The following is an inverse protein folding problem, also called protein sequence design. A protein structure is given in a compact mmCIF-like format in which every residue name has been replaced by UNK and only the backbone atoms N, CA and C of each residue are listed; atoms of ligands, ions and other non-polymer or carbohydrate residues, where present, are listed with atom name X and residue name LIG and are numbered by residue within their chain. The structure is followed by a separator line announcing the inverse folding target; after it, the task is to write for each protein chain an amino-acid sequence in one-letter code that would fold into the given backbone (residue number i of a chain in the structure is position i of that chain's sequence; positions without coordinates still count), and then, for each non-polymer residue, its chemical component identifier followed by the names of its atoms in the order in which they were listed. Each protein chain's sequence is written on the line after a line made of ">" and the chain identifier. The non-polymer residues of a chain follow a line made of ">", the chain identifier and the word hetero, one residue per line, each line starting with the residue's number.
data_IF_391795871895
#
_entry.id   IF_391795871895
#
_cell.length_a   1.000
_cell.length_b   1.000
_cell.length_c   1.000
_cell.angle_alpha   90.00
_cell.angle_beta   90.00
_cell.angle_gamma   90.00
#
_symmetry.space_group_name_H-M   'P 1'
#
loop_
_entity.id
_entity.type
_entity.pdbx_description
1 polymer ?
#
# COMPACT_ATOMS: atom_id res chain seq x y z
N UNK A 1 1.54 11.18 27.77
CA UNK A 1 0.84 10.51 26.85
C UNK A 1 0.79 11.45 25.60
N UNK A 2 1.68 10.28 24.74
CA UNK A 2 2.39 10.62 23.15
C UNK A 2 1.31 10.25 22.10
N UNK A 3 -0.08 11.46 22.23
CA UNK A 3 -1.17 10.60 20.83
C UNK A 3 -0.25 11.28 19.59
N UNK A 4 -0.34 9.85 18.93
CA UNK A 4 0.50 9.87 17.30
C UNK A 4 -0.28 10.11 16.86
N UNK A 5 0.12 11.66 15.98
CA UNK A 5 -0.77 12.47 15.33
C UNK A 5 -1.03 11.25 14.07
N UNK A 6 -2.41 11.09 13.30
CA UNK A 6 -2.62 10.75 11.93
C UNK A 6 -1.55 11.22 11.11
N UNK A 7 -0.99 10.52 10.08
CA UNK A 7 -0.15 11.55 9.35
C UNK A 7 0.02 10.14 8.08
N UNK A 8 0.53 10.78 6.83
CA UNK A 8 0.99 9.76 5.81
C UNK A 8 3.13 10.27 6.21
N UNK A 9 3.17 8.79 5.95
CA UNK A 9 4.72 8.34 5.92
C UNK A 9 4.84 7.97 4.30
N UNK A 10 6.18 8.17 3.91
CA UNK A 10 6.54 7.96 2.59
C UNK A 10 7.89 7.62 3.17
N UNK A 11 8.15 6.04 3.07
CA UNK A 11 9.27 5.43 3.15
C UNK A 11 10.12 5.57 1.48
N UNK A 12 11.20 6.63 1.30
CA UNK A 12 12.22 6.76 0.46
C UNK A 12 12.76 5.64 0.10
N UNK A 13 13.79 5.46 0.98
CA UNK A 13 14.76 3.98 1.47
C UNK A 13 14.36 3.18 2.68
N UNK A 14 15.38 2.22 2.41
CA UNK A 14 15.22 1.48 4.30
C UNK A 14 14.16 0.34 3.79
N UNK A 15 13.80 0.10 5.29
CA UNK A 15 13.05 -0.77 5.83
C UNK A 15 12.68 -0.62 6.88
N UNK A 16 10.94 -0.29 6.81
CA UNK A 16 10.69 0.08 8.41
C UNK A 16 9.73 -1.55 8.95
N UNK A 17 9.68 -2.10 9.86
CA UNK A 17 9.12 -2.79 10.60
C UNK A 17 8.24 -2.46 11.61
N UNK A 18 7.56 -2.62 11.42
CA UNK A 18 5.81 -2.17 12.06
C UNK A 18 5.22 -3.30 13.15
N UNK A 19 4.85 -3.39 14.66
CA UNK A 19 4.58 -3.78 15.26
C UNK A 19 3.49 -2.86 16.18
N UNK A 20 2.39 -3.86 16.80
CA UNK A 20 1.44 -3.80 18.00
C UNK A 20 2.07 -3.94 18.55
N UNK A 21 2.22 -3.28 20.63
CA UNK A 21 2.94 -4.01 21.34
C UNK A 21 2.14 -4.87 22.01
N UNK A 22 0.98 -4.90 22.25
CA UNK A 22 -0.19 -6.21 22.49
C UNK A 22 -0.69 -7.50 21.82
N UNK A 23 -0.22 -7.47 20.53
CA UNK A 23 -0.34 -8.01 19.43
C UNK A 23 0.84 -8.62 18.86
N UNK A 24 1.60 -9.60 18.88
CA UNK A 24 2.71 -10.69 18.48
C UNK A 24 2.14 -11.37 16.88
N UNK A 25 0.93 -11.14 16.83
CA UNK A 25 0.58 -11.82 15.51
C UNK A 25 0.75 -10.99 14.15
N UNK A 26 0.37 -9.64 14.23
CA UNK A 26 0.40 -8.51 13.38
C UNK A 26 1.66 -7.72 13.56
N UNK A 27 2.17 -7.74 12.04
CA UNK A 27 3.64 -7.22 11.67
C UNK A 27 3.41 -6.71 10.03
N UNK A 28 4.02 -5.23 9.82
CA UNK A 28 3.96 -4.95 8.30
C UNK A 28 5.67 -4.77 8.39
N UNK A 29 6.33 -5.28 7.15
CA UNK A 29 7.73 -4.40 6.65
C UNK A 29 6.77 -3.44 5.54
N UNK A 30 7.70 -2.61 5.41
CA UNK A 30 7.45 -1.61 4.74
C UNK A 30 8.97 -1.37 3.63
N UNK A 31 8.80 -1.95 2.73
CA UNK A 31 10.31 -1.07 2.11
C UNK A 31 10.08 0.51 1.36
N UNK A 32 11.22 0.61 1.37
CA UNK A 32 11.51 2.22 1.13
C UNK A 32 11.44 2.14 -0.59
N UNK A 33 11.09 3.27 -1.26
CA UNK A 33 10.61 3.83 -2.68
C UNK A 33 9.07 3.41 -3.24
N UNK A 34 9.51 3.08 -4.25
CA UNK A 34 7.62 3.03 -4.93
C UNK A 34 6.68 2.63 -4.51
N UNK A 35 6.44 1.58 -3.47
CA UNK A 35 5.74 1.23 -2.53
C UNK A 35 5.50 1.44 -0.83
N UNK A 36 6.76 2.49 -1.04
CA UNK A 36 6.93 2.74 0.38
C UNK A 36 6.21 3.72 1.03
N UNK A 37 4.41 4.36 0.87
CA UNK A 37 3.52 5.27 1.28
C UNK A 37 2.66 4.27 2.57
N UNK A 38 2.58 4.82 3.29
CA UNK A 38 1.62 4.04 4.09
C UNK A 38 0.76 5.44 4.74
N UNK A 39 -0.40 5.31 5.79
CA UNK A 39 -0.98 5.89 6.44
C UNK A 39 -0.60 5.51 7.50
N UNK A 40 -0.83 6.00 8.54
CA UNK A 40 0.06 5.66 10.26
C UNK A 40 -0.96 6.29 11.08
N UNK A 41 -2.03 5.66 11.75
CA UNK A 41 -2.89 6.20 12.66
C UNK A 41 -3.40 5.16 13.54
N UNK A 42 -2.70 5.77 14.65
CA UNK A 42 -3.19 4.68 16.15
C UNK A 42 -4.51 4.91 16.61
N UNK A 43 -5.70 3.79 16.06
CA UNK A 43 -6.62 4.17 17.00
C UNK A 43 -7.14 3.48 18.20
N UNK A 44 -7.88 4.10 19.24
CA UNK A 44 -7.91 3.13 20.33
C UNK A 44 -9.09 2.39 20.16
N UNK A 45 -9.70 2.12 18.98
CA UNK A 45 -10.17 0.96 18.80
C UNK A 45 -9.74 -0.45 18.52
N UNK A 46 -8.26 -0.21 17.78
CA UNK A 46 -7.33 -0.94 17.28
C UNK A 46 -5.56 -1.30 18.56
N UNK A 47 -5.66 0.03 19.00
CA UNK A 47 -4.48 0.13 20.21
C UNK A 47 -4.43 1.56 20.93
N UNK A 48 -5.02 0.89 22.01
CA UNK A 48 -4.39 2.52 22.94
C UNK A 48 -2.84 2.85 23.28
N UNK A 49 -2.12 1.95 22.94
CA UNK A 49 -0.79 2.26 23.39
C UNK A 49 -0.35 2.67 21.85
N UNK A 50 -0.68 2.51 20.91
CA UNK A 50 -0.10 2.90 19.22
C UNK A 50 0.48 1.83 18.50
N UNK A 51 1.41 2.01 18.16
CA UNK A 51 2.18 1.11 16.84
C UNK A 51 4.27 1.58 17.63
N UNK A 52 4.89 0.25 17.22
CA UNK A 52 6.49 0.55 17.51
C UNK A 52 6.69 0.33 15.76
N UNK A 53 7.49 1.54 15.71
CA UNK A 53 8.24 0.83 14.66
C UNK A 53 10.11 0.84 14.74
N UNK A 54 10.57 0.27 13.64
CA UNK A 54 11.62 -0.12 13.95
C UNK A 54 12.46 -0.18 12.42
N UNK A 55 13.91 0.06 12.49
CA UNK A 55 14.44 -0.18 11.02
C UNK A 55 15.38 -1.13 11.04
N UNK A 56 15.14 -1.97 10.79
CA UNK A 56 16.29 -3.30 10.80
C UNK A 56 16.80 -3.56 9.39
N UNK A 57 16.96 -2.54 8.90
CA UNK A 57 18.11 -2.55 7.61
C UNK A 57 19.23 -2.39 7.61
N UNK A 58 20.43 -3.00 6.92
CA UNK A 58 21.74 -2.10 6.63
C UNK A 58 21.86 -0.99 6.03
N UNK A 59 20.62 -0.38 5.36
CA UNK A 59 20.47 0.93 4.51
C UNK A 59 19.90 2.10 5.31
N UNK A 60 20.50 3.08 5.61
CA UNK A 60 19.94 3.92 5.57
C UNK A 60 18.16 4.42 6.00
N UNK A 61 17.04 4.22 6.45
CA UNK A 61 16.13 4.64 6.27
C UNK A 61 15.26 6.17 6.32
N UNK A 62 15.12 6.17 5.18
CA UNK A 62 14.47 7.79 4.90
C UNK A 62 12.92 7.60 4.92
N UNK A 63 12.72 8.92 5.47
CA UNK A 63 11.22 8.88 5.86
C UNK A 63 10.29 9.93 5.54
N UNK A 64 9.29 10.62 4.83
CA UNK A 64 8.84 11.65 4.79
C UNK A 64 7.56 11.76 5.49
N UNK A 65 7.29 12.27 6.77
CA UNK A 65 6.47 12.33 7.56
C UNK A 65 5.28 13.74 7.10
N UNK A 66 3.95 13.37 7.06
CA UNK A 66 3.29 14.39 6.07
C UNK A 66 1.84 14.51 7.45
N UNK A 67 1.61 15.34 8.52
CA UNK A 67 0.85 15.75 9.18
C UNK A 67 -0.66 15.63 8.84
N UNK A 68 -1.80 14.93 8.73
CA UNK A 68 -3.29 15.25 8.52
C UNK A 68 -3.64 16.89 9.06
N UNK A 69 -4.55 17.39 8.33
CA UNK A 69 -5.35 18.68 9.04
C UNK A 69 -5.71 18.40 10.38
N UNK A 70 -5.55 18.96 11.17
CA UNK A 70 -5.70 18.39 12.70
C UNK A 70 -5.50 17.04 13.06
N UNK A 71 -4.60 16.93 12.84
CA UNK A 71 -4.66 15.29 13.24
C UNK A 71 -5.49 14.38 12.90
N UNK A 72 -6.56 14.31 12.22
CA UNK A 72 -7.69 13.77 11.43
C UNK A 72 -7.26 12.45 10.90
N UNK A 73 -8.07 11.61 10.77
CA UNK A 73 -8.14 10.48 9.62
C UNK A 73 -8.71 10.80 8.84
N UNK A 74 -8.33 11.15 7.41
CA UNK A 74 -9.33 10.56 6.31
C UNK A 74 -9.98 9.90 6.27
N UNK A 75 -11.16 10.23 5.69
CA UNK A 75 -12.37 9.08 4.93
C UNK A 75 -11.78 8.47 4.48
N UNK A 76 -11.87 7.11 4.74
CA UNK A 76 -11.68 5.51 3.77
C UNK A 76 -12.60 4.53 4.15
N UNK A 77 -12.24 3.51 3.87
CA UNK A 77 -13.18 1.88 3.67
C UNK A 77 -12.12 1.25 4.16
N UNK A 78 -12.10 0.46 4.95
CA UNK A 78 -11.55 -0.63 5.68
C UNK A 78 -11.51 -1.92 4.02
N UNK A 79 -10.31 -2.56 3.80
CA UNK A 79 -10.24 -3.43 2.89
C UNK A 79 -10.38 -4.93 3.89
N UNK A 80 -9.72 -5.05 4.39
CA UNK A 80 -9.64 -6.24 5.94
C UNK A 80 -8.55 -5.87 6.69
N UNK A 81 -8.71 -6.74 7.41
CA UNK A 81 -7.76 -6.73 9.00
C UNK A 81 -6.73 -6.97 8.53
N UNK A 82 -5.01 -6.35 8.87
CA UNK A 82 -3.88 -6.89 8.66
C UNK A 82 -3.12 -6.13 7.95
N UNK A 83 -1.86 -6.72 7.66
CA UNK A 83 -1.21 -5.60 6.76
C UNK A 83 -1.76 -5.94 4.91
N UNK A 84 -1.51 -4.91 4.67
CA UNK A 84 -1.59 -4.80 2.68
C UNK A 84 -0.64 -6.01 2.01
N UNK A 85 -1.24 -6.38 1.28
CA UNK A 85 -0.79 -7.73 0.38
C UNK A 85 -0.04 -6.99 -0.70
N UNK A 86 0.93 -7.73 -1.33
CA UNK A 86 2.08 -7.11 -2.55
C UNK A 86 0.85 -6.37 -3.64
N UNK A 87 -0.29 -7.67 -4.07
CA UNK A 87 -1.30 -7.14 -5.00
C UNK A 87 -2.11 -5.68 -4.81
N UNK A 88 -2.27 -5.54 -3.06
CA UNK A 88 -2.42 -3.97 -3.15
C UNK A 88 -1.86 -2.59 -3.24
N UNK A 89 -1.31 -3.15 -3.09
CA UNK A 89 0.02 -2.04 -2.89
C UNK A 89 0.64 -1.61 -4.29
N UNK A 90 0.29 -3.07 -4.83
CA UNK A 90 1.23 -2.54 -6.76
C UNK A 90 0.53 -1.61 -7.57
N UNK A 91 -1.30 -1.89 -7.09
CA UNK A 91 -2.08 -1.38 -8.32
C UNK A 91 -1.92 -1.56 -9.66
N UNK A 92 -2.13 -0.28 -10.17
CA UNK A 92 -2.21 -0.45 -11.87
C UNK A 92 -0.38 -0.57 -12.06
N UNK A 93 0.22 -0.55 -11.19
CA UNK A 93 1.83 -0.73 -11.84
C UNK A 93 1.73 -2.25 -11.56
N UNK A 94 1.19 -2.95 -11.34
CA UNK A 94 0.95 -4.49 -11.42
C UNK A 94 0.10 -4.96 -13.01
N UNK A 95 -0.36 -4.13 -12.97
CA UNK A 95 -1.30 -4.76 -14.85
C UNK A 95 -0.06 -4.30 -15.67
N UNK A 96 -0.12 -5.51 -16.65
CA UNK A 96 0.96 -5.21 -18.03
C UNK A 96 0.18 -3.73 -18.53
N UNK A 97 1.21 -3.39 -19.05
CA UNK A 97 0.83 -1.90 -20.13
C UNK A 97 -0.76 -2.84 -21.52
N UNK A 98 -1.57 -2.18 -21.41
CA UNK A 98 -2.80 -2.86 -22.24
C UNK A 98 -2.22 -2.97 -23.51
N UNK A 99 -1.89 -4.49 -23.86
CA UNK A 99 -1.24 -5.18 -24.81
C UNK A 99 -0.44 -6.52 -24.33
N UNK A 100 0.25 -6.28 -22.87
CA UNK A 100 0.90 -7.91 -23.07
C UNK A 100 -0.23 -8.76 -22.29
N UNK A 101 -0.38 -9.63 -23.63
CA UNK A 101 -1.41 -10.86 -23.13
C UNK A 101 -0.79 -11.50 -21.31
N UNK A 102 -1.47 -11.62 -20.53
CA UNK A 102 -1.21 -12.77 -19.17
C UNK A 102 -1.35 -14.21 -20.26
N UNK A 103 -0.88 -14.65 -21.02
CA UNK A 103 -1.05 -16.40 -21.15
C UNK A 103 0.12 -17.09 -20.95
N UNK A 104 -0.33 -17.19 -19.28
CA UNK A 104 0.21 -18.66 -19.07
C UNK A 104 -0.49 -19.87 -19.66
N UNK A 105 0.10 -20.18 -21.30
CA UNK A 105 -0.28 -21.74 -21.37
C UNK A 105 -1.74 -21.52 -22.03
N UNK A 106 -2.03 -21.27 -23.33
CA UNK A 106 -3.02 -22.77 -23.68
C UNK A 106 -4.19 -22.55 -23.06
N UNK A 107 -4.95 -22.08 -24.11
CA UNK A 107 -6.51 -22.24 -23.99
C UNK A 107 -7.20 -21.90 -25.22
N UNK A 108 -7.55 -22.05 -26.48
CA UNK A 108 -8.04 -21.63 -27.53
C UNK A 108 -9.57 -21.30 -27.03
N UNK A 109 -9.97 -20.47 -27.07
CA UNK A 109 -11.20 -19.88 -27.10
C UNK A 109 -11.67 -18.96 -28.34
N UNK A 110 -12.43 -19.30 -29.84
CA UNK A 110 -12.21 -18.65 -30.76
C UNK A 110 -13.14 -17.30 -30.10
N UNK A 111 -11.98 -16.13 -30.61
CA UNK A 111 -12.71 -14.65 -30.53
C UNK A 111 -13.35 -14.73 -32.13
N UNK A 112 -15.14 -14.85 -31.44
CA UNK A 112 -15.99 -14.60 -32.48
C UNK A 112 -15.88 -12.67 -33.07
N UNK A 113 -14.92 -12.51 -33.97
CA UNK A 113 -14.86 -11.13 -34.55
C UNK A 113 -16.37 -10.39 -34.93
N UNK A 114 -16.73 -9.37 -33.89
CA UNK A 114 -17.99 -8.10 -34.44
C UNK A 114 -16.63 -7.10 -34.82
N UNK A 115 -16.38 -6.61 -36.22
CA UNK A 115 -15.94 -5.46 -36.61
C UNK A 115 -16.25 -4.52 -36.37
N UNK A 116 -16.37 -3.36 -35.85
CA UNK A 116 -16.57 -1.87 -35.79
C UNK A 116 -15.70 -1.56 -35.49
N UNK A 117 -15.23 -0.16 -36.18
CA UNK A 117 -14.10 0.65 -36.76
C UNK A 117 -13.43 1.58 -35.73
N UNK A 118 -12.42 2.08 -36.23
CA UNK A 118 -11.85 3.42 -34.88
C UNK A 118 -12.46 4.52 -36.00
N UNK A 119 -13.08 5.10 -34.52
CA UNK A 119 -13.16 6.72 -34.46
C UNK A 119 -11.59 7.83 -34.25
N UNK A 120 -11.41 8.46 -35.74
CA UNK A 120 -10.13 9.55 -35.79
C UNK A 120 -10.86 10.27 -35.98
N UNK A 121 -10.51 11.18 -34.95
CA UNK A 121 -10.52 12.67 -35.06
C UNK A 121 -11.30 13.74 -35.64
N UNK A 122 -11.97 14.60 -34.70
CA UNK A 122 -11.49 15.86 -34.98
C UNK A 122 -11.10 16.69 -33.76
#
# INVERSE_FOLDING_TARGET
>A
MHHTTSKWVAFTSGLAYVTLPDDNATSALVSGGQFGLIFAADTADVSEQGHRTQYPGITETIALQIPTSDGRVPEHSVLHMGPCTANEITGLRGFPPAGASLDPAGSSVEARAGSLLPFQFR
#
